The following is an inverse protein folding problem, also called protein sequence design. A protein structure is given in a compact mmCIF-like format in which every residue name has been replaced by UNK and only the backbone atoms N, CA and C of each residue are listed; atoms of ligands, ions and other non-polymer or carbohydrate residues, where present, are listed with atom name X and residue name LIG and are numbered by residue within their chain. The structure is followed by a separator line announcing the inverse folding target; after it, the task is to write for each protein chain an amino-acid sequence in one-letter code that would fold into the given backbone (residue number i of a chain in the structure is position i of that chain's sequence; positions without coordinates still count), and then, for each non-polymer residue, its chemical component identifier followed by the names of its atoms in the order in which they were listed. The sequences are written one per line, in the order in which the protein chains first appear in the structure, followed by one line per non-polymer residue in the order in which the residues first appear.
data_IF_371394156681
#
_entry.id   IF_371394156681
#
_cell.length_a   1.000
_cell.length_b   1.000
_cell.length_c   1.000
_cell.angle_alpha   90.00
_cell.angle_beta   90.00
_cell.angle_gamma   90.00
#
_symmetry.space_group_name_H-M   'P 1'
#
loop_
_entity.id
_entity.type
_entity.pdbx_description
1 polymer ?
#
# COMPACT_ATOMS: atom_id res chain seq x y z
N UNK A 1 -18.18 81.15 -7.77
CA UNK A 1 -18.60 80.00 -6.95
C UNK A 1 -18.34 78.36 -7.19
N UNK A 2 -17.43 77.64 -6.85
CA UNK A 2 -17.82 76.00 -7.46
C UNK A 2 -17.02 75.28 -5.87
N UNK A 3 -17.79 74.65 -5.26
CA UNK A 3 -17.07 73.91 -4.21
C UNK A 3 -16.55 72.55 -5.30
N UNK A 4 -15.43 72.15 -4.68
CA UNK A 4 -14.95 70.75 -5.07
C UNK A 4 -14.41 69.70 -3.48
N UNK A 5 -15.36 68.95 -3.49
CA UNK A 5 -15.36 68.10 -2.14
C UNK A 5 -14.11 66.78 -2.21
N UNK A 6 -12.88 66.82 -2.19
CA UNK A 6 -12.32 65.92 -2.20
C UNK A 6 -10.60 65.66 -1.44
N UNK A 7 -11.01 66.42 0.00
CA UNK A 7 -10.01 66.46 0.82
C UNK A 7 -10.22 65.17 2.33
N UNK A 8 -11.53 64.52 2.42
CA UNK A 8 -12.24 63.63 3.25
C UNK A 8 -12.10 62.44 3.07
N UNK A 9 -12.12 62.20 1.82
CA UNK A 9 -11.60 60.60 1.47
C UNK A 9 -10.23 59.82 0.99
N UNK A 10 -9.46 60.67 1.13
CA UNK A 10 -8.16 60.32 1.33
C UNK A 10 -7.32 59.75 2.19
N UNK A 11 -7.85 59.90 3.76
CA UNK A 11 -7.15 59.74 4.81
C UNK A 11 -7.87 58.18 5.48
N UNK A 12 -9.13 58.03 4.82
CA UNK A 12 -9.63 56.86 4.98
C UNK A 12 -9.36 55.45 3.96
N UNK A 13 -8.76 55.90 2.88
CA UNK A 13 -7.88 54.42 1.75
C UNK A 13 -6.88 54.59 2.58
N UNK A 14 -6.08 55.61 2.91
CA UNK A 14 -4.30 54.96 3.22
C UNK A 14 -4.73 54.13 4.35
N UNK A 15 -5.90 53.60 5.47
CA UNK A 15 -5.54 52.74 6.75
C UNK A 15 -6.52 52.03 6.31
N UNK A 16 -7.74 52.09 5.34
CA UNK A 16 -7.73 50.58 4.33
C UNK A 16 -6.83 49.95 3.67
N UNK A 17 -5.88 50.35 2.86
CA UNK A 17 -4.35 49.87 2.07
C UNK A 17 -4.05 49.53 2.77
N UNK A 18 -3.63 49.95 3.79
CA UNK A 18 -2.17 49.61 5.44
C UNK A 18 -3.42 48.26 6.21
N UNK A 19 -4.29 47.85 6.17
CA UNK A 19 -5.43 47.43 6.55
C UNK A 19 -5.26 45.97 5.42
N UNK A 20 -5.68 46.44 4.18
CA UNK A 20 -5.64 45.24 3.08
C UNK A 20 -3.93 44.54 2.75
N UNK A 21 -2.99 45.20 2.98
CA UNK A 21 -2.03 45.33 2.97
C UNK A 21 -1.22 44.25 4.21
N UNK A 22 -1.73 44.24 5.50
CA UNK A 22 -1.64 43.87 6.65
C UNK A 22 -2.26 42.59 6.69
N UNK A 23 -3.53 42.25 5.99
CA UNK A 23 -4.09 41.36 5.66
C UNK A 23 -4.01 39.99 4.42
N UNK A 24 -3.31 40.76 3.42
CA UNK A 24 -2.77 39.53 2.54
C UNK A 24 -1.37 39.00 2.82
N UNK A 25 -0.94 39.61 4.09
CA UNK A 25 0.47 38.12 4.65
C UNK A 25 -0.12 37.48 5.64
N UNK A 26 -1.20 36.77 5.94
CA UNK A 26 -1.18 35.86 6.75
C UNK A 26 -1.33 34.79 5.78
N UNK A 27 -0.93 33.43 5.42
CA UNK A 27 -0.81 32.62 4.84
C UNK A 27 -0.51 31.67 3.42
N UNK A 28 0.19 32.51 2.90
CA UNK A 28 0.52 32.06 1.92
C UNK A 28 2.24 31.32 2.37
N UNK A 29 1.61 30.05 2.54
CA UNK A 29 2.50 29.13 3.30
C UNK A 29 3.90 28.69 2.22
N UNK A 30 5.00 28.48 2.36
CA UNK A 30 5.84 28.28 0.60
C UNK A 30 5.50 26.61 0.94
N UNK A 31 4.96 26.58 -0.08
CA UNK A 31 4.71 25.03 -0.70
C UNK A 31 6.33 24.34 -0.93
N UNK A 32 6.32 22.98 -0.34
CA UNK A 32 7.94 22.74 -0.47
C UNK A 32 7.47 21.28 -1.57
N UNK A 33 7.84 21.31 -2.55
CA UNK A 33 7.78 19.73 -3.74
C UNK A 33 8.57 19.14 -3.06
N UNK A 34 7.88 17.63 -3.18
CA UNK A 34 9.13 16.45 -2.64
C UNK A 34 9.47 15.82 -3.63
N UNK A 35 11.18 15.90 -3.08
CA UNK A 35 11.80 15.00 -4.14
C UNK A 35 11.12 13.40 -4.18
N UNK A 36 10.43 13.55 -5.88
CA UNK A 36 9.91 12.42 -6.52
C UNK A 36 10.67 10.92 -6.87
N UNK A 37 10.69 10.08 -6.00
CA UNK A 37 10.47 8.96 -5.86
C UNK A 37 11.14 8.01 -6.94
N UNK A 38 12.33 7.46 -7.48
CA UNK A 38 12.56 6.98 -8.76
C UNK A 38 11.31 6.25 -9.55
N UNK A 39 11.45 6.51 -10.26
CA UNK A 39 10.46 6.31 -11.28
C UNK A 39 10.49 4.30 -11.59
N UNK A 40 11.14 3.62 -10.64
CA UNK A 40 11.31 2.35 -10.69
C UNK A 40 10.90 1.55 -9.23
N UNK A 41 10.49 2.73 -8.04
CA UNK A 41 10.17 2.13 -7.34
C UNK A 41 8.75 1.45 -7.50
N UNK A 42 8.27 0.44 -6.87
CA UNK A 42 6.90 0.01 -7.08
C UNK A 42 5.81 0.60 -6.39
N UNK A 43 5.95 1.68 -6.31
CA UNK A 43 4.33 2.75 -5.73
C UNK A 43 3.34 3.02 -6.52
N UNK A 44 2.22 3.34 -5.98
CA UNK A 44 1.29 3.74 -6.46
C UNK A 44 1.05 5.00 -6.98
N UNK A 45 0.84 5.78 -7.85
CA UNK A 45 0.68 7.17 -8.25
C UNK A 45 -0.71 7.64 -8.22
N UNK A 46 -1.04 8.23 -7.11
CA UNK A 46 -2.51 9.11 -7.43
C UNK A 46 -2.70 10.54 -6.90
N UNK A 47 -3.10 10.91 -6.83
CA UNK A 47 -3.84 12.46 -6.12
C UNK A 47 -4.70 12.18 -4.41
N UNK A 48 -3.83 12.82 -3.86
CA UNK A 48 -4.76 12.95 -2.85
C UNK A 48 -5.77 12.59 -2.00
N UNK A 49 -6.61 13.26 -3.21
CA UNK A 49 -8.12 13.63 -2.66
C UNK A 49 -8.98 12.01 -3.26
N UNK A 50 -7.78 10.74 -3.97
CA UNK A 50 -8.45 9.92 -4.76
C UNK A 50 -7.81 8.70 -4.15
N UNK A 51 -7.27 9.09 -3.46
CA UNK A 51 -6.43 7.81 -2.38
C UNK A 51 -7.27 6.61 -2.23
N UNK A 52 -8.22 6.40 -1.71
CA UNK A 52 -9.22 5.53 -1.58
C UNK A 52 -9.56 4.83 -2.40
N UNK A 53 -9.25 5.46 -3.81
CA UNK A 53 -9.74 4.32 -4.89
C UNK A 53 -9.03 3.18 -5.30
N UNK A 54 -7.50 3.24 -4.94
CA UNK A 54 -6.80 1.88 -5.07
C UNK A 54 -6.65 1.56 -4.20
N UNK A 55 -7.21 1.84 -2.56
CA UNK A 55 -7.38 0.90 -1.75
C UNK A 55 -8.65 -0.19 -1.55
N UNK A 56 -9.37 0.72 -2.12
CA UNK A 56 -11.18 -0.19 -2.37
C UNK A 56 -10.82 -0.85 -3.27
N UNK A 57 -10.29 -0.60 -4.57
CA UNK A 57 -10.43 -1.84 -5.33
C UNK A 57 -9.20 -2.92 -5.04
N UNK A 58 -8.54 -2.86 -4.56
CA UNK A 58 -7.47 -3.54 -4.31
C UNK A 58 -8.54 -5.02 -3.03
N UNK A 59 -8.78 -3.89 -1.99
CA UNK A 59 -9.77 -5.14 -0.98
C UNK A 59 -10.92 -5.86 -1.58
N UNK A 60 -11.19 -4.86 -2.57
CA UNK A 60 -12.79 -5.47 -3.46
C UNK A 60 -12.17 -7.00 -3.76
N UNK A 61 -11.34 -6.93 -5.02
CA UNK A 61 -10.92 -7.83 -5.90
C UNK A 61 -10.12 -8.85 -5.23
N UNK A 62 -9.22 -8.06 -3.69
CA UNK A 62 -8.44 -9.53 -3.41
C UNK A 62 -9.31 -10.32 -2.31
N UNK A 63 -10.26 -9.70 -2.31
CA UNK A 63 -11.53 -10.44 -1.12
C UNK A 63 -12.25 -11.34 -2.04
N UNK A 64 -12.68 -10.72 -3.11
CA UNK A 64 -13.69 -11.43 -4.02
C UNK A 64 -12.83 -13.35 -4.40
N UNK A 65 -11.18 -12.72 -4.76
CA UNK A 65 -11.01 -14.00 -5.17
C UNK A 65 -10.19 -15.10 -3.93
N UNK A 66 -9.88 -14.30 -3.03
CA UNK A 66 -9.83 -15.15 -2.00
C UNK A 66 -10.98 -15.77 -1.25
N UNK A 67 -12.27 -15.14 -0.71
CA UNK A 67 -13.65 -16.09 -1.78
C UNK A 67 -13.99 -17.12 -2.54
N UNK A 68 -14.01 -16.33 -3.35
CA UNK A 68 -13.74 -17.47 -4.24
C UNK A 68 -13.05 -18.94 -4.01
N UNK A 69 -12.10 -18.85 -3.88
CA UNK A 69 -10.62 -19.75 -3.64
C UNK A 69 -11.24 -20.22 -2.28
N UNK A 70 -11.39 -19.91 -1.15
CA UNK A 70 -11.59 -20.44 -0.26
C UNK A 70 -12.92 -21.14 0.21
N UNK A 71 -14.62 -20.50 0.11
CA UNK A 71 -15.87 -20.94 0.16
C UNK A 71 -16.00 -21.35 -0.87
N UNK A 72 -15.82 -21.46 -2.30
CA UNK A 72 -16.68 -21.78 -3.45
C UNK A 72 -15.98 -22.51 -4.45
N UNK A 73 -14.55 -23.07 -4.15
CA UNK A 73 -13.13 -23.76 -4.97
C UNK A 73 -13.33 -24.85 -3.58
N UNK A 74 -13.66 -24.54 -3.00
CA UNK A 74 -13.25 -25.73 -1.32
C UNK A 74 -11.64 -25.11 -0.99
N UNK A 75 -11.26 -24.19 -1.22
CA UNK A 75 -9.50 -24.85 -1.46
C UNK A 75 -9.20 -23.97 -0.04
N UNK A 76 -8.78 -24.79 0.54
CA UNK A 76 -8.78 -24.73 2.48
C UNK A 76 -7.13 -25.16 2.37
N UNK A 77 -6.45 -24.10 2.80
CA UNK A 77 -4.72 -24.16 2.85
C UNK A 77 -4.22 -23.31 3.68
N UNK A 78 -4.07 -23.88 5.03
CA UNK A 78 -3.88 -23.33 6.17
C UNK A 78 -2.18 -23.62 6.93
N UNK A 79 -1.48 -22.54 6.10
CA UNK A 79 -0.10 -23.27 6.35
C UNK A 79 0.92 -22.04 7.30
N UNK A 80 1.51 -22.55 8.32
CA UNK A 80 2.76 -21.39 8.86
C UNK A 80 3.63 -22.47 9.60
N UNK A 81 4.24 -21.94 9.37
CA UNK A 81 5.70 -22.21 10.23
C UNK A 81 6.11 -22.73 11.82
N UNK A 82 5.10 -22.59 12.69
CA UNK A 82 4.42 -23.00 13.85
C UNK A 82 2.79 -22.88 13.88
N UNK A 83 2.26 -24.45 13.77
CA UNK A 83 1.03 -24.52 13.89
C UNK A 83 0.33 -24.28 15.14
N UNK A 84 -0.62 -23.59 14.77
CA UNK A 84 -1.78 -22.84 15.56
C UNK A 84 -2.91 -23.81 16.71
N UNK A 85 -2.21 -24.76 15.98
CA UNK A 85 -3.47 -26.22 16.63
C UNK A 85 -2.36 -26.85 17.86
N UNK A 86 -1.23 -26.90 17.54
CA UNK A 86 -0.50 -27.30 18.50
C UNK A 86 0.59 -26.55 19.40
N UNK A 87 0.78 -25.18 18.93
CA UNK A 87 1.69 -24.35 19.49
C UNK A 87 0.65 -23.09 20.71
N UNK A 88 -0.43 -22.93 19.93
CA UNK A 88 -1.98 -22.04 20.53
C UNK A 88 -1.30 -20.54 20.30
N UNK A 89 -1.11 -19.90 21.02
CA UNK A 89 -1.19 -18.13 21.52
C UNK A 89 0.41 -18.48 21.18
N UNK A 90 1.26 -19.34 21.56
CA UNK A 90 2.37 -19.16 21.55
C UNK A 90 3.07 -19.21 19.48
N UNK A 91 2.27 -20.30 19.36
CA UNK A 91 2.16 -20.76 17.59
C UNK A 91 2.29 -19.45 16.65
N UNK A 92 0.90 -18.27 17.12
CA UNK A 92 0.59 -17.06 16.76
C UNK A 92 1.70 -15.65 16.87
N UNK A 93 1.90 -15.94 17.72
CA UNK A 93 3.49 -14.69 18.21
C UNK A 93 4.44 -15.28 17.42
N UNK A 94 4.89 -16.71 17.22
CA UNK A 94 6.08 -16.91 16.88
C UNK A 94 6.15 -17.16 15.28
N UNK A 95 4.87 -17.30 14.87
CA UNK A 95 4.95 -16.27 13.10
C UNK A 95 4.74 -15.14 13.15
N UNK A 96 4.26 -13.95 14.09
CA UNK A 96 4.56 -12.99 13.57
C UNK A 96 5.54 -12.11 13.79
N UNK A 97 6.90 -13.11 14.50
CA UNK A 97 7.60 -12.61 14.47
C UNK A 97 9.20 -13.03 13.82
N UNK A 98 8.79 -14.32 13.05
CA UNK A 98 9.70 -15.23 11.91
C UNK A 98 9.08 -14.36 10.61
N UNK A 99 8.11 -13.78 10.32
CA UNK A 99 8.07 -12.85 9.18
C UNK A 99 8.55 -11.30 9.38
N UNK A 100 8.40 -11.32 10.13
CA UNK A 100 8.85 -9.50 10.67
C UNK A 100 10.11 -9.64 10.52
N UNK A 101 10.67 -10.67 10.93
CA UNK A 101 12.58 -10.62 10.84
C UNK A 101 13.06 -11.21 9.88
N UNK A 102 12.39 -11.90 9.11
CA UNK A 102 12.36 -11.72 7.62
C UNK A 102 12.87 -10.62 6.58
N UNK A 103 11.29 -10.27 6.95
CA UNK A 103 11.20 -8.81 6.05
C UNK A 103 12.45 -7.98 7.00
N UNK A 104 12.63 -7.82 7.89
CA UNK A 104 13.69 -7.19 8.34
C UNK A 104 14.88 -7.18 7.62
N UNK A 105 15.35 -8.49 8.12
CA UNK A 105 16.98 -8.71 6.89
C UNK A 105 16.86 -9.10 5.61
N UNK A 106 15.45 -9.04 5.10
CA UNK A 106 15.79 -8.67 3.54
C UNK A 106 15.64 -7.34 3.07
N UNK A 107 15.18 -6.29 3.86
CA UNK A 107 15.41 -4.70 3.62
C UNK A 107 16.67 -4.48 4.17
N UNK A 108 17.21 -5.02 5.34
CA UNK A 108 18.87 -4.83 5.35
C UNK A 108 19.94 -5.20 4.20
N UNK A 109 19.70 -7.07 3.94
CA UNK A 109 19.97 -6.95 2.52
C UNK A 109 19.73 -6.25 1.16
N UNK A 110 18.63 -6.14 0.88
CA UNK A 110 18.38 -4.85 0.03
C UNK A 110 19.48 -4.04 0.09
N UNK A 111 19.61 -3.07 0.99
CA UNK A 111 20.38 -1.95 0.95
C UNK A 111 21.57 -1.99 1.12
N UNK A 112 21.79 -3.22 1.67
CA UNK A 112 23.69 -3.85 1.27
C UNK A 112 24.03 -3.96 -0.04
N UNK A 113 23.18 -4.70 -1.11
CA UNK A 113 23.26 -5.30 -2.52
C UNK A 113 23.29 -3.56 -2.93
N UNK A 114 22.34 -2.24 -2.68
CA UNK A 114 21.97 -0.97 -3.45
C UNK A 114 23.48 -0.62 -2.80
N UNK A 115 23.77 -0.25 -1.83
CA UNK A 115 25.35 -0.24 -1.48
C UNK A 115 26.68 -0.86 -2.02
N UNK A 116 26.60 -1.84 -2.53
CA UNK A 116 28.20 -2.81 -3.27
C UNK A 116 27.91 -2.37 -4.75
N UNK A 117 26.43 -2.86 -5.11
CA UNK A 117 26.09 -2.61 -6.37
C UNK A 117 25.75 -1.49 -7.21
N UNK A 118 25.01 -0.64 -6.75
CA UNK A 118 24.35 0.29 -6.79
C UNK A 118 22.93 0.24 -7.02
N UNK A 119 21.99 1.49 -7.08
CA UNK A 119 20.73 1.70 -7.59
C UNK A 119 20.10 0.41 -8.47
N UNK A 120 20.89 0.49 -9.66
CA UNK A 120 20.44 -0.51 -10.83
C UNK A 120 20.15 -1.94 -10.13
N UNK A 121 20.43 -1.98 -9.22
CA UNK A 121 20.26 -4.23 -8.81
C UNK A 121 18.45 -3.83 -8.31
N UNK A 122 18.13 -2.69 -7.87
CA UNK A 122 16.55 -2.64 -7.70
C UNK A 122 15.86 -3.13 -9.21
N UNK A 123 15.76 -2.76 -9.79
CA UNK A 123 15.11 -2.71 -11.60
C UNK A 123 15.39 -4.48 -11.24
N UNK A 124 16.56 -4.95 -11.27
CA UNK A 124 16.68 -6.69 -11.18
C UNK A 124 15.97 -7.84 -10.02
N UNK A 125 15.84 -7.19 -8.93
CA UNK A 125 15.26 -7.74 -7.90
C UNK A 125 13.65 -7.35 -8.07
N UNK A 126 13.38 -6.25 -7.97
CA UNK A 126 11.87 -5.93 -8.38
C UNK A 126 11.00 -6.88 -9.50
N UNK A 127 12.06 -6.72 -10.87
CA UNK A 127 11.79 -7.30 -12.07
C UNK A 127 11.49 -9.09 -11.78
N UNK A 128 12.75 -9.89 -11.63
CA UNK A 128 12.98 -10.99 -11.01
C UNK A 128 11.21 -11.69 -9.71
N UNK A 129 11.15 -10.48 -8.97
CA UNK A 129 10.42 -10.84 -7.85
C UNK A 129 8.78 -10.39 -8.08
N UNK A 130 8.60 -9.24 -9.33
CA UNK A 130 7.51 -9.34 -9.78
C UNK A 130 7.11 -10.52 -11.01
N UNK A 131 8.54 -11.17 -11.53
CA UNK A 131 7.79 -12.17 -13.04
C UNK A 131 7.32 -13.92 -11.86
N UNK A 132 8.43 -13.86 -10.68
CA UNK A 132 7.68 -15.06 -9.96
C UNK A 132 6.55 -14.71 -9.38
N UNK A 133 6.56 -13.76 -8.63
CA UNK A 133 5.00 -13.51 -8.30
C UNK A 133 4.22 -13.64 -8.92
N UNK A 134 4.00 -12.50 -9.63
CA UNK A 134 2.86 -12.35 -10.65
C UNK A 134 2.61 -13.90 -11.45
N UNK A 135 3.82 -14.82 -12.10
CA UNK A 135 3.37 -15.79 -12.59
C UNK A 135 2.76 -16.97 -11.90
N UNK A 136 3.77 -17.44 -10.87
CA UNK A 136 2.73 -18.53 -9.97
C UNK A 136 1.13 -18.08 -9.26
N UNK A 137 1.01 -16.54 -8.92
CA UNK A 137 -0.12 -16.45 -8.05
C UNK A 137 -0.98 -16.46 -9.40
N UNK A 138 -1.09 -16.03 -10.07
CA UNK A 138 -2.04 -15.89 -10.95
C UNK A 138 -2.51 -17.09 -11.94
N UNK A 139 -1.22 -18.33 -12.17
CA UNK A 139 -1.51 -19.56 -12.26
C UNK A 139 -2.42 -20.20 -11.44
N UNK A 140 -2.37 -20.03 -10.09
CA UNK A 140 -3.05 -20.57 -9.03
C UNK A 140 -4.54 -19.87 -9.31
N UNK A 141 -4.51 -18.70 -9.16
CA UNK A 141 -5.96 -18.04 -9.02
C UNK A 141 -6.94 -18.11 -11.05
N UNK A 142 -5.85 -18.34 -11.78
CA UNK A 142 -6.90 -18.76 -13.34
C UNK A 142 -7.24 -20.25 -13.16
N UNK A 143 -6.48 -21.17 -12.41
CA UNK A 143 -6.66 -22.55 -12.39
C UNK A 143 -7.96 -22.53 -11.20
N UNK A 144 -7.98 -21.75 -9.99
CA UNK A 144 -9.32 -21.66 -9.51
C UNK A 144 -10.43 -21.13 -10.04
N UNK A 145 -10.40 -20.37 -11.22
CA UNK A 145 -11.89 -19.58 -11.82
C UNK A 145 -12.04 -20.57 -12.68
N UNK A 146 -10.80 -21.65 -13.66
CA UNK A 146 -11.02 -22.46 -14.61
C UNK A 146 -11.90 -23.70 -14.03
N UNK A 147 -11.28 -24.06 -12.80
CA UNK A 147 -12.43 -25.21 -12.21
C UNK A 147 -13.49 -24.71 -11.87
N UNK A 148 -13.83 -23.55 -11.42
CA UNK A 148 -15.29 -23.45 -11.10
C UNK A 148 -16.01 -22.86 -12.25
N UNK A 149 -15.51 -22.40 -13.33
CA UNK A 149 -16.05 -22.77 -14.94
C UNK A 149 -16.74 -24.29 -15.46
N UNK A 150 -15.76 -24.92 -14.78
CA UNK A 150 -15.72 -26.25 -16.10
C UNK A 150 -16.73 -27.61 -14.92
N UNK A 151 -16.69 -26.87 -13.53
CA UNK A 151 -17.67 -28.01 -12.89
C UNK A 151 -19.01 -27.34 -13.04
N UNK A 152 -19.49 -26.55 -13.68
CA UNK A 152 -20.71 -26.37 -14.20
C UNK A 152 -21.43 -26.69 -15.04
N UNK A 153 -20.34 -27.72 -15.85
CA UNK A 153 -20.57 -28.66 -17.34
C UNK A 153 -20.72 -30.06 -16.50
N UNK A 154 -21.41 -30.73 -17.80
CA UNK A 154 -21.42 -32.45 -17.30
C UNK A 154 -20.52 -33.08 -17.52
N UNK A 155 -20.16 -33.95 -16.74
CA UNK A 155 -18.26 -34.64 -16.84
C UNK A 155 -18.58 -35.57 -18.26
N UNK A 156 -17.89 -35.17 -19.25
CA UNK A 156 -18.11 -35.54 -20.10
C UNK A 156 -16.69 -36.05 -20.94
N UNK A 157 -16.15 -37.22 -21.52
CA UNK A 157 -14.49 -37.46 -21.72
C UNK A 157 -14.16 -36.05 -22.86
N UNK A 158 -15.19 -35.55 -23.57
CA UNK A 158 -14.85 -34.16 -24.25
C UNK A 158 -14.35 -32.72 -23.41
N UNK A 159 -15.28 -32.44 -22.56
CA UNK A 159 -14.84 -31.65 -21.66
C UNK A 159 -13.72 -31.95 -20.66
N UNK A 160 -13.31 -33.15 -20.10
CA UNK A 160 -12.25 -33.51 -19.26
C UNK A 160 -11.27 -32.92 -19.76
N UNK A 161 -11.05 -33.86 -21.18
CA UNK A 161 -10.12 -33.41 -22.29
C UNK A 161 -9.55 -31.80 -22.53
N UNK A 162 -10.75 -31.17 -22.39
CA UNK A 162 -10.91 -29.99 -22.81
C UNK A 162 -9.81 -28.90 -21.45
N UNK A 163 -10.57 -29.36 -20.52
CA UNK A 163 -10.22 -28.99 -18.77
C UNK A 163 -8.69 -29.32 -18.64
N UNK A 164 -7.87 -30.64 -19.13
CA UNK A 164 -6.81 -30.55 -18.90
C UNK A 164 -5.79 -30.32 -20.16
N UNK A 165 -6.30 -29.65 -21.18
CA UNK A 165 -5.77 -28.88 -22.03
C UNK A 165 -5.83 -27.42 -21.82
N UNK A 166 -6.52 -26.73 -20.73
CA UNK A 166 -6.69 -25.61 -20.49
C UNK A 166 -5.97 -25.44 -19.60
N UNK A 167 -5.84 -26.34 -18.47
CA UNK A 167 -4.93 -26.46 -17.30
C UNK A 167 -3.57 -26.06 -17.26
N UNK A 168 -3.06 -27.30 -18.31
CA UNK A 168 -1.67 -27.97 -18.37
C UNK A 168 -0.76 -27.32 -19.27
N UNK A 169 -1.51 -26.49 -20.39
CA UNK A 169 -1.03 -26.15 -21.64
C UNK A 169 -1.72 -24.83 -22.11
N UNK A 170 -2.64 -24.00 -22.58
CA UNK A 170 -3.04 -22.68 -22.71
C UNK A 170 -2.53 -22.04 -21.21
N UNK A 171 -3.56 -22.00 -20.11
CA UNK A 171 -3.19 -21.54 -18.99
C UNK A 171 -1.76 -20.73 -18.80
N UNK A 172 -1.16 -22.06 -18.46
CA UNK A 172 0.79 -21.47 -18.57
C UNK A 172 1.40 -20.63 -19.24
N UNK A 173 1.07 -21.34 -20.68
CA UNK A 173 1.85 -20.65 -21.94
C UNK A 173 1.36 -18.93 -21.98
N UNK A 174 -0.40 -18.96 -21.65
CA UNK A 174 -1.00 -17.81 -21.88
C UNK A 174 -0.49 -16.86 -20.96
N UNK A 175 0.06 -17.24 -19.75
CA UNK A 175 0.20 -16.77 -18.50
C UNK A 175 1.48 -16.45 -18.78
N UNK A 176 3.15 -16.71 -19.15
CA UNK A 176 4.24 -16.83 -19.14
C UNK A 176 4.59 -15.53 -20.61
N UNK A 177 3.34 -15.46 -21.23
CA UNK A 177 3.38 -14.37 -22.21
C UNK A 177 3.19 -13.04 -21.45
N UNK A 178 1.96 -13.15 -20.65
CA UNK A 178 1.35 -11.81 -20.14
C UNK A 178 2.12 -11.18 -18.98
N UNK A 179 2.96 -11.73 -18.18
CA UNK A 179 3.96 -11.74 -17.26
C UNK A 179 5.35 -10.93 -17.66
N UNK A 180 5.44 -11.89 -18.87
CA UNK A 180 6.79 -11.44 -19.77
C UNK A 180 6.07 -9.33 -20.33
N UNK A 181 5.19 -9.49 -20.99
CA UNK A 181 4.54 -8.05 -21.52
C UNK A 181 4.31 -7.57 -20.03
N UNK A 182 4.24 -8.00 -19.01
CA UNK A 182 3.79 -6.88 -17.47
C UNK A 182 5.11 -6.46 -17.60
N UNK A 183 6.21 -6.96 -17.44
CA UNK A 183 6.93 -6.70 -16.29
C UNK A 183 7.71 -5.72 -17.63
N UNK A 184 8.09 -6.05 -19.10
CA UNK A 184 8.43 -5.09 -20.09
C UNK A 184 7.68 -3.65 -19.72
N UNK A 185 6.69 -4.09 -19.94
CA UNK A 185 5.77 -2.29 -19.51
C UNK A 185 5.92 -1.93 -18.29
N UNK A 186 6.16 -2.25 -17.10
CA UNK A 186 6.97 -1.88 -15.77
C UNK A 186 8.10 -0.86 -15.97
N UNK A 187 9.16 -1.59 -16.95
CA UNK A 187 10.33 -1.13 -16.80
C UNK A 187 10.53 -0.15 -18.68
N UNK A 188 10.01 -0.27 -18.95
CA UNK A 188 9.82 0.81 -20.40
C UNK A 188 8.70 1.98 -20.57
N UNK A 189 7.26 1.64 -19.76
CA UNK A 189 6.67 2.63 -19.99
C UNK A 189 6.84 3.80 -19.20
N UNK A 190 6.70 5.01 -19.72
CA UNK A 190 6.42 6.04 -18.96
C UNK A 190 5.18 6.62 -18.11
N UNK A 191 3.95 5.83 -18.89
CA UNK A 191 2.77 5.86 -18.03
C UNK A 191 2.53 5.53 -16.84
N UNK A 192 1.81 6.29 -16.11
CA UNK A 192 1.15 6.42 -14.82
C UNK A 192 0.46 5.45 -14.73
N UNK A 193 -0.59 5.56 -15.65
CA UNK A 193 -1.71 4.68 -16.02
C UNK A 193 -1.49 3.13 -15.44
N UNK A 194 -0.18 2.88 -16.58
CA UNK A 194 0.36 1.42 -16.53
C UNK A 194 0.80 1.33 -15.60
N UNK A 195 1.68 2.00 -15.08
CA UNK A 195 2.25 1.16 -13.67
C UNK A 195 1.63 1.15 -12.17
N UNK A 196 0.82 1.99 -12.10
CA UNK A 196 -0.64 1.99 -11.02
C UNK A 196 -1.37 0.82 -11.43
N UNK A 197 -1.77 0.01 -12.69
CA UNK A 197 -1.95 -0.96 -12.74
C UNK A 197 -1.48 -2.41 -12.95
N UNK A 198 -0.27 -2.54 -12.50
CA UNK A 198 1.12 -3.69 -12.50
C UNK A 198 1.18 -3.13 -10.82
N UNK A 199 1.56 -2.42 -10.32
CA UNK A 199 1.47 -2.20 -8.97
C UNK A 199 0.27 -2.65 -8.19
N UNK A 200 -1.21 -1.96 -8.99
CA UNK A 200 -2.36 -3.03 -8.17
C UNK A 200 -2.33 -4.37 -7.98
N UNK A 201 -2.12 -4.69 -9.68
CA UNK A 201 -2.57 -6.02 -9.80
C UNK A 201 -1.52 -7.10 -9.30
N UNK A 202 -0.27 -6.36 -8.36
CA UNK A 202 0.17 -6.78 -7.98
C UNK A 202 0.27 -7.46 -6.28
N UNK A 203 -0.11 -6.15 -5.86
CA UNK A 203 -0.38 -6.01 -4.45
C UNK A 203 -1.69 -6.85 -4.58
N UNK A 204 -2.75 -7.15 -5.21
CA UNK A 204 -4.14 -8.06 -5.50
C UNK A 204 -3.92 -9.34 -4.97
N UNK A 205 -2.77 -9.63 -5.87
CA UNK A 205 -2.43 -10.80 -5.73
C UNK A 205 -1.68 -11.66 -4.79
N UNK A 206 -1.03 -10.76 -4.30
CA UNK A 206 0.14 -11.24 -3.11
C UNK A 206 -0.76 -11.50 -1.66
N UNK A 207 -2.09 -9.69 -1.41
CA UNK A 207 -3.12 -10.06 -0.47
C UNK A 207 -3.78 -11.26 -0.87
N UNK A 208 -4.43 -11.42 -1.69
CA UNK A 208 -5.34 -12.42 -2.04
C UNK A 208 -5.23 -13.80 -1.47
N UNK A 209 -3.76 -14.44 -2.40
CA UNK A 209 -2.94 -15.51 -1.88
C UNK A 209 -2.50 -15.65 -0.80
N UNK A 210 -2.34 -14.54 0.26
CA UNK A 210 -1.71 -14.23 1.34
C UNK A 210 -2.67 -14.68 2.51
N UNK A 211 -3.97 -14.30 2.47
CA UNK A 211 -5.09 -14.09 3.18
C UNK A 211 -5.21 -15.95 3.01
N UNK A 212 -5.14 -16.51 1.74
CA UNK A 212 -5.94 -18.64 1.55
C UNK A 212 -4.78 -18.89 2.62
N UNK A 213 -3.65 -19.08 2.14
CA UNK A 213 -2.30 -19.08 2.62
C UNK A 213 -1.95 -19.05 4.30
N UNK A 214 -2.74 -18.31 4.91
CA UNK A 214 -1.68 -18.33 6.52
C UNK A 214 -2.99 -17.83 7.07
N UNK A 215 -3.73 -19.21 8.15
CA UNK A 215 -4.18 -18.82 9.53
C UNK A 215 -4.34 -17.11 9.85
N UNK A 216 -5.44 -16.79 10.40
CA UNK A 216 -5.99 -16.01 10.56
C UNK A 216 -5.56 -15.08 11.77
N UNK A 217 -5.28 -16.04 12.92
CA UNK A 217 -4.53 -15.14 13.98
C UNK A 217 -3.03 -14.75 13.62
N UNK A 218 -2.42 -15.77 13.22
CA UNK A 218 -1.12 -15.72 12.53
C UNK A 218 -0.63 -14.20 11.83
N UNK A 219 -2.39 -14.08 10.78
CA UNK A 219 -2.15 -13.00 9.57
C UNK A 219 -1.56 -11.75 10.41
N UNK A 220 -2.94 -11.62 11.83
CA UNK A 220 -3.13 -10.21 12.29
C UNK A 220 -1.56 -10.05 13.20
N UNK A 221 -0.85 -11.36 13.48
CA UNK A 221 0.79 -11.09 14.80
C UNK A 221 1.86 -10.69 13.35
N UNK A 222 1.50 -10.98 11.87
CA UNK A 222 2.13 -10.58 11.09
C UNK A 222 2.13 -8.89 11.30
N UNK A 223 0.54 -8.73 10.51
CA UNK A 223 0.11 -7.41 10.46
C UNK A 223 0.81 -6.26 11.70
N UNK A 224 0.64 -6.87 12.78
CA UNK A 224 1.33 -6.01 13.90
C UNK A 224 2.66 -5.69 13.84
N UNK A 225 2.92 -6.93 14.11
CA UNK A 225 5.19 -7.16 13.84
C UNK A 225 5.48 -6.32 12.50
N UNK A 226 4.84 -6.31 10.98
CA UNK A 226 5.39 -5.94 10.27
C UNK A 226 4.83 -4.09 10.07
N UNK A 227 3.69 -3.54 11.06
CA UNK A 227 3.49 -2.42 11.37
C UNK A 227 4.07 -1.45 12.61
N UNK A 228 4.92 -2.36 13.55
CA UNK A 228 5.59 -1.84 14.55
C UNK A 228 7.06 -1.84 13.72
N UNK A 229 7.40 -2.69 12.95
CA UNK A 229 8.80 -2.40 12.00
C UNK A 229 8.76 -1.39 11.26
N UNK A 230 7.88 -0.98 10.17
CA UNK A 230 7.65 0.13 9.74
C UNK A 230 8.40 1.31 10.59
N UNK A 231 7.36 2.13 11.53
CA UNK A 231 7.60 2.88 12.42
C UNK A 231 9.13 2.78 12.70
N UNK A 232 10.14 1.69 12.86
CA UNK A 232 11.89 1.79 13.60
C UNK A 232 11.90 1.87 12.22
N UNK A 233 11.64 1.23 10.89
CA UNK A 233 12.21 1.80 9.72
C UNK A 233 12.20 2.53 8.57
N UNK A 234 10.94 3.34 9.47
CA UNK A 234 11.01 4.82 8.43
C UNK A 234 12.09 6.26 9.79
N UNK A 235 11.33 5.65 10.79
CA UNK A 235 11.26 6.85 11.69
C UNK A 235 12.95 7.05 12.37
N UNK A 236 14.03 5.86 12.26
CA UNK A 236 14.87 5.56 12.98
C UNK A 236 15.89 5.99 12.14
N UNK A 237 17.35 6.92 12.67
CA UNK A 237 17.76 7.66 12.01
C UNK A 237 18.74 7.24 10.99
N UNK A 238 18.88 5.37 11.07
CA UNK A 238 19.67 4.30 10.24
C UNK A 238 18.67 3.21 9.69
N UNK A 239 17.81 4.04 9.71
CA UNK A 239 16.26 2.69 8.80
C UNK A 239 16.60 2.63 7.87
N UNK A 240 16.42 1.35 7.50
CA UNK A 240 16.50 0.81 6.11
C UNK A 240 16.26 1.44 4.91
N UNK A 241 14.70 1.68 5.02
CA UNK A 241 13.98 2.60 4.28
C UNK A 241 14.26 3.65 4.28
N UNK A 242 14.89 4.45 5.42
CA UNK A 242 14.95 5.93 5.31
C UNK A 242 16.43 5.91 4.41
N UNK A 243 17.41 5.01 4.67
CA UNK A 243 18.68 4.91 4.14
C UNK A 243 18.55 4.43 2.24
N UNK A 244 17.52 3.94 2.24
CA UNK A 244 17.21 3.76 0.70
C UNK A 244 16.87 5.02 0.06
N UNK A 245 15.95 5.80 0.53
CA UNK A 245 15.76 7.31 0.42
C UNK A 245 16.84 8.30 0.11
N UNK A 246 17.68 7.59 1.33
CA UNK A 246 18.69 9.17 1.31
C UNK A 246 20.02 8.84 0.39
N UNK A 247 19.90 7.38 0.01
CA UNK A 247 21.04 7.00 -1.06
C UNK A 247 20.35 7.37 -2.83
N UNK A 248 18.99 7.09 -2.79
CA UNK A 248 18.56 7.79 -3.78
C UNK A 248 18.35 9.27 -4.31
N UNK A 249 18.07 9.96 -3.06
CA UNK A 249 18.23 11.27 -3.23
C UNK A 249 19.38 12.06 -3.57
N UNK A 250 20.34 11.63 -3.13
CA UNK A 250 21.80 11.99 -2.74
C UNK A 250 22.55 12.03 -4.51
N UNK A 251 21.96 10.64 -4.98
CA UNK A 251 22.29 10.62 -6.98
C UNK A 251 21.90 11.65 -7.56
N UNK A 252 20.30 12.36 -6.82
CA UNK A 252 19.43 12.87 -8.29
C UNK A 252 19.87 14.81 -7.65
N UNK A 253 20.13 15.07 -6.48
CA UNK A 253 19.68 16.67 -6.18
C UNK A 253 21.88 16.67 -5.55
N UNK A 254 22.38 17.29 -7.06
CA UNK A 254 23.15 18.45 -6.96
C UNK A 254 22.28 19.71 -7.15
N UNK A 255 22.67 20.16 -6.19
CA UNK A 255 22.39 21.65 -5.54
C UNK A 255 20.98 22.19 -4.85
N UNK A 256 20.12 21.64 -4.43
CA UNK A 256 19.16 21.66 -3.72
C UNK A 256 19.36 22.33 -1.96
N UNK A 257 19.14 23.30 -1.07
CA UNK A 257 18.46 23.71 0.18
C UNK A 257 18.96 22.27 1.12
N UNK A 258 19.44 22.65 2.14
CA UNK A 258 20.03 21.33 3.24
C UNK A 258 18.72 21.32 3.79
N UNK A 259 18.18 19.81 4.19
CA UNK A 259 17.81 19.22 4.29
C UNK A 259 16.99 19.72 5.67
N UNK A 260 18.27 20.29 6.77
CA UNK A 260 18.07 20.96 7.91
C UNK A 260 17.48 22.27 7.83
N UNK A 261 17.57 23.00 6.53
CA UNK A 261 17.08 24.61 6.73
C UNK A 261 15.39 23.80 5.89
N UNK A 262 15.48 23.25 5.44
CA UNK A 262 13.54 22.71 4.86
C UNK A 262 12.88 22.39 6.35
N UNK A 263 13.37 21.40 7.34
CA UNK A 263 13.16 20.88 8.62
C UNK A 263 12.88 21.79 9.64
N UNK A 264 13.58 23.37 9.59
CA UNK A 264 13.63 24.64 10.12
C UNK A 264 12.15 25.25 10.03
N UNK A 265 12.48 25.68 8.83
CA UNK A 265 11.30 25.96 8.30
C UNK A 265 9.64 25.50 8.09
N UNK A 266 9.54 24.28 8.27
CA UNK A 266 8.17 23.71 8.60
C UNK A 266 8.02 23.52 10.12
N UNK A 267 8.90 23.31 11.03
CA UNK A 267 8.96 23.37 12.32
C UNK A 267 8.22 24.83 13.07
N UNK A 268 8.50 26.12 12.09
CA UNK A 268 8.35 27.53 12.35
C UNK A 268 6.89 27.35 11.93
N UNK A 269 6.75 26.44 10.76
CA UNK A 269 5.39 27.23 10.45
C UNK A 269 4.91 27.48 9.06
N UNK A 270 6.19 28.50 8.51
CA UNK A 270 6.37 29.24 7.17
C UNK A 270 5.99 28.70 6.12
N UNK A 271 6.93 27.40 5.85
CA UNK A 271 6.29 26.05 4.69
C UNK A 271 5.87 24.66 5.36
N UNK A 272 5.11 24.31 4.50
CA UNK A 272 3.88 23.09 4.06
C UNK A 272 4.56 21.93 2.92
N UNK A 273 4.60 20.81 2.97
CA UNK A 273 5.03 20.20 1.73
C UNK A 273 4.05 19.37 1.11
N UNK A 274 4.11 19.63 -0.18
CA UNK A 274 2.84 19.14 -1.07
C UNK A 274 2.99 17.60 -1.13
N UNK A 275 1.65 17.78 -0.95
CA UNK A 275 0.38 16.33 -0.27
C UNK A 275 -0.34 16.62 -1.55
N UNK A 276 -0.36 17.11 -2.80
CA UNK A 276 -1.37 17.18 -4.06
C UNK A 276 -1.15 15.73 -4.54
N UNK A 277 0.17 15.23 -4.77
CA UNK A 277 0.75 13.71 -5.67
C UNK A 277 1.04 13.09 -4.33
N UNK A 278 0.30 11.63 -3.96
CA UNK A 278 0.70 10.98 -3.30
C UNK A 278 1.36 9.37 -3.72
N UNK A 279 2.42 9.01 -3.27
CA UNK A 279 2.84 7.69 -3.64
C UNK A 279 2.46 6.66 -2.38
N UNK A 280 1.55 5.95 -2.71
CA UNK A 280 1.34 4.40 -2.13
C UNK A 280 1.87 3.12 -1.98
N UNK A 281 2.69 2.40 -0.92
CA UNK A 281 3.29 1.46 -1.33
C UNK A 281 2.71 0.20 -1.76
N UNK A 282 3.52 -0.35 -2.49
CA UNK A 282 3.20 -1.74 -3.45
C UNK A 282 2.41 -2.67 -1.82
N UNK A 283 3.25 -2.63 -0.42
CA UNK A 283 3.16 -3.27 0.43
C UNK A 283 2.12 -2.78 1.45
N UNK A 284 1.96 -1.54 1.43
CA UNK A 284 0.61 -1.24 2.01
C UNK A 284 -0.80 -1.26 1.63
N UNK A 285 -0.68 -0.94 0.21
CA UNK A 285 -1.78 -1.93 -0.67
C UNK A 285 -2.36 -3.34 -0.33
N UNK A 286 -1.28 -3.73 -0.79
CA UNK A 286 -1.06 -5.79 0.24
C UNK A 286 -1.67 -5.96 1.36
N UNK A 287 -1.40 -5.53 2.04
CA UNK A 287 -1.42 -5.51 3.74
C UNK A 287 -2.99 -4.72 4.52
N UNK A 288 -2.72 -3.78 3.35
CA UNK A 288 -4.56 -3.02 3.65
C UNK A 288 -5.73 -4.48 3.28
N UNK A 289 -5.39 -5.01 2.02
CA UNK A 289 -6.10 -6.18 1.45
C UNK A 289 -5.87 -8.05 2.03
N UNK A 290 -4.67 -7.53 2.63
CA UNK A 290 -4.71 -8.75 3.08
C UNK A 290 -5.79 -9.19 4.70
N UNK A 291 -5.71 -8.16 5.31
CA UNK A 291 -6.06 -7.55 6.41
C UNK A 291 -7.66 -7.58 6.70
N UNK A 292 -8.38 -7.04 5.04
CA UNK A 292 -10.07 -7.30 4.95
C UNK A 292 -10.39 -8.53 4.40
N UNK A 293 -9.37 -8.97 3.90
CA UNK A 293 -9.75 -10.45 2.99
C UNK A 293 -9.92 -11.44 4.25
N UNK A 294 -9.01 -11.35 5.35
CA UNK A 294 -8.70 -12.65 6.13
C UNK A 294 -9.62 -12.21 7.32
N UNK A 295 -10.05 -11.13 7.32
CA UNK A 295 -11.72 -10.55 8.05
C UNK A 295 -12.62 -11.14 7.32
N UNK A 296 -12.84 -11.03 5.84
CA UNK A 296 -13.90 -11.95 5.64
C UNK A 296 -13.55 -13.53 5.51
N UNK A 297 -13.12 -13.83 5.06
CA UNK A 297 -12.94 -15.91 5.52
C UNK A 297 -13.13 -15.54 6.68
N UNK A 298 -12.73 -15.29 8.08
CA UNK A 298 -12.62 -15.79 9.00
C UNK A 298 -14.19 -15.73 9.68
N UNK A 299 -14.49 -14.41 9.38
CA UNK A 299 -16.27 -13.77 9.57
C UNK A 299 -17.25 -14.27 8.82
N UNK A 300 -16.89 -14.45 7.64
CA UNK A 300 -17.72 -14.92 6.42
C UNK A 300 -19.16 -13.41 6.56
N UNK A 301 -18.89 -12.46 6.67
CA UNK A 301 -19.54 -10.90 7.32
C UNK A 301 -19.25 -9.94 6.61
N UNK A 302 -19.76 -9.40 5.17
CA UNK A 302 -19.31 -8.44 4.42
C UNK A 302 -19.60 -6.92 5.38
N UNK A 303 -20.30 -7.09 6.73
CA UNK A 303 -20.43 -5.28 7.01
C UNK A 303 -19.54 -5.47 7.98
N UNK A 304 -19.28 -6.26 8.92
CA UNK A 304 -17.69 -5.96 9.18
C UNK A 304 -16.38 -5.86 8.47
N UNK A 305 -16.57 -6.47 7.28
CA UNK A 305 -15.55 -6.03 6.00
C UNK A 305 -15.31 -4.47 5.50
N UNK A 306 -16.86 -3.87 5.36
CA UNK A 306 -16.76 -2.46 5.05
C UNK A 306 -16.56 -1.96 6.04
N UNK A 307 -16.59 -2.28 7.76
CA UNK A 307 -16.45 -1.38 8.81
C UNK A 307 -15.11 -1.00 9.09
N UNK A 308 -13.95 -2.44 8.70
CA UNK A 308 -12.58 -2.60 8.47
C UNK A 308 -11.81 -2.07 7.82
N UNK A 309 -12.33 -1.92 6.02
CA UNK A 309 -11.91 -0.96 5.08
C UNK A 309 -12.11 0.60 5.59
N UNK A 310 -13.41 0.95 6.51
CA UNK A 310 -13.60 2.64 6.80
C UNK A 310 -12.69 3.08 7.52
N UNK A 311 -12.23 2.04 8.81
CA UNK A 311 -11.03 2.36 9.31
C UNK A 311 -9.78 2.61 9.35
N UNK A 312 -9.62 1.45 7.95
CA UNK A 312 -8.74 1.66 7.24
C UNK A 312 -8.30 2.91 6.32
N UNK A 313 -9.18 3.40 5.41
CA UNK A 313 -9.21 4.94 4.82
C UNK A 313 -9.52 5.69 5.76
N UNK A 314 -9.85 5.69 7.08
CA UNK A 314 -9.55 6.78 8.06
C UNK A 314 -7.94 6.90 8.54
N UNK A 315 -7.94 5.58 8.81
CA UNK A 315 -6.44 5.61 9.00
C UNK A 315 -4.94 5.92 8.23
N UNK A 316 -5.56 5.88 7.15
CA UNK A 316 -4.68 6.14 6.02
C UNK A 316 -5.06 7.96 5.71
N UNK A 317 -6.55 7.89 5.95
CA UNK A 317 -5.90 9.72 5.87
C UNK A 317 -5.48 10.53 6.71
N UNK A 318 -5.65 10.11 7.92
CA UNK A 318 -4.62 10.74 9.36
C UNK A 318 -3.16 10.42 8.64
N UNK A 319 -2.81 9.73 9.02
CA UNK A 319 -1.28 9.34 8.65
C UNK A 319 -0.77 10.18 7.20
N UNK A 320 -1.52 10.50 5.70
CA UNK A 320 -1.91 11.48 4.41
C UNK A 320 -1.69 12.80 5.53
N UNK A 321 -2.92 13.20 6.12
CA UNK A 321 -3.01 14.64 7.09
C UNK A 321 -1.45 14.50 7.95
N UNK A 322 -0.66 13.78 8.12
CA UNK A 322 0.67 13.81 9.00
C UNK A 322 1.80 14.33 8.19
N UNK A 323 1.71 13.75 6.73
CA UNK A 323 2.52 14.18 5.71
C UNK A 323 2.89 15.98 5.32
N UNK A 324 1.54 16.14 5.66
CA UNK A 324 2.01 18.15 5.58
C UNK A 324 2.96 18.33 6.77
N UNK A 325 3.33 18.25 7.84
CA UNK A 325 4.30 18.40 8.87
C UNK A 325 5.65 17.25 8.41
N UNK A 326 5.68 16.44 7.98
CA UNK A 326 6.40 15.66 8.11
C UNK A 326 7.05 15.05 6.58
N UNK A 327 8.39 15.28 6.50
CA UNK A 327 8.38 14.67 4.97
C UNK A 327 8.12 13.22 4.52
N UNK A 328 8.22 12.62 5.64
CA UNK A 328 8.22 10.71 5.84
C UNK A 328 7.34 10.55 6.83
N UNK A 329 6.62 9.57 6.96
CA UNK A 329 5.75 8.83 7.62
C UNK A 329 5.12 7.91 7.44
N UNK A 330 5.57 6.65 8.53
CA UNK A 330 4.95 4.97 8.56
C UNK A 330 3.83 4.81 8.07
N UNK A 331 3.69 4.42 6.78
CA UNK A 331 2.15 4.19 5.91
C UNK A 331 1.39 3.40 6.86
N UNK A 332 1.70 2.23 6.99
CA UNK A 332 0.74 1.25 7.81
C UNK A 332 0.27 1.46 9.22
N UNK A 333 0.79 1.79 10.07
CA UNK A 333 0.69 1.22 11.39
C UNK A 333 -0.66 1.74 12.13
N UNK A 334 -1.23 3.21 11.52
CA UNK A 334 -2.12 3.43 12.05
C UNK A 334 -3.31 3.00 11.45
N UNK A 335 -3.25 2.84 10.14
CA UNK A 335 -4.62 2.35 9.15
C UNK A 335 -4.98 0.81 9.88
N UNK A 336 -3.57 0.09 9.90
CA UNK A 336 -3.79 -1.36 10.26
C UNK A 336 -4.18 -1.01 12.13
N UNK A 337 -3.25 -1.25 12.78
CA UNK A 337 -4.31 -0.68 14.02
C UNK A 337 -5.42 -0.10 14.17
N UNK A 338 -6.15 0.34 13.45
CA UNK A 338 -7.63 1.13 13.54
C UNK A 338 -8.20 -0.16 12.92
N UNK A 339 -8.15 -1.39 11.43
CA UNK A 339 -8.15 -1.84 11.66
C UNK A 339 -8.74 -3.31 12.57
N UNK A 340 -7.78 -3.32 12.78
CA UNK A 340 -7.49 -4.52 13.85
C UNK A 340 -8.38 -3.90 15.03
N UNK A 341 -8.45 -2.73 15.59
CA UNK A 341 -9.12 -2.81 16.75
C UNK A 341 -10.81 -2.80 16.12
N UNK A 342 -10.83 -2.31 14.93
CA UNK A 342 -12.37 -2.37 14.68
C UNK A 342 -12.77 -3.93 14.54
N UNK A 343 -12.06 -4.58 14.30
CA UNK A 343 -12.18 -6.20 14.06
C UNK A 343 -12.04 -6.90 15.47
N UNK A 344 -11.91 -6.20 16.80
CA UNK A 344 -11.66 -6.73 18.42
C UNK A 344 -13.17 -6.36 18.56
N UNK A 345 -13.23 -4.95 18.42
CA UNK A 345 -14.66 -4.34 18.83
C UNK A 345 -15.91 -5.20 18.21
N UNK A 346 -15.77 -5.81 17.41
CA UNK A 346 -16.66 -6.32 16.73
C UNK A 346 -17.01 -7.93 17.40
N UNK A 347 -15.53 -8.38 17.82
CA UNK A 347 -15.46 -9.73 18.20
C UNK A 347 -16.03 -9.65 19.58
N UNK A 348 -15.93 -8.70 20.43
CA UNK A 348 -16.45 -8.25 21.54
C UNK A 348 -17.90 -8.16 21.49
N UNK A 349 -18.57 -7.51 20.93
CA UNK A 349 -19.93 -6.91 20.48
C UNK A 349 -20.50 -8.40 19.90
N UNK A 350 -19.58 -9.56 19.37
CA UNK A 350 -20.45 -10.45 19.13
C UNK A 350 -20.85 -11.54 20.69
N UNK A 351 -19.39 -11.45 20.67
CA UNK A 351 -19.37 -12.49 22.42
C UNK A 351 -20.42 -11.84 23.31
N UNK A 352 -20.45 -10.91 23.70
CA UNK A 352 -21.50 -9.85 24.86
C UNK A 352 -22.91 -10.09 24.26
N UNK A 353 -22.98 -9.59 23.08
CA UNK A 353 -24.66 -9.34 22.76
C UNK A 353 -25.37 -10.41 21.81
N UNK A 354 -24.77 -11.41 21.11
CA UNK A 354 -25.26 -12.55 20.16
C UNK A 354 -24.84 -13.46 20.89
#
# INVERSE_FOLDING_TARGET
MSNNPDTLDKLDDDQKDSELNLTSTKDQKDIIEKDFIPHFLPTYRVKSSLYPLPIIIAIVIAGILAYLTFFVAGVEVEESYFPEDEFGALGVVLNGVIFTVIAAISAFTIVFLMRKLGVGVLKYIFGLSFAFVSFFITLMFLDVIIYLIFVQFPETTGLLKLYFLFTNIYIPVLTGISVFLLIYNYFTSKSIKTKNFIVLYISLLVSASMSIILPFWSTLAILIGISMWDIFGVLYKRGPIKAMIDIISDNDSEGGPSEAEVDKKIKSGESVYDTSKLEIGIGDLAFYSLLTSSVLLFTNNIIIVILTTIAILVGTGITISGLKRNRILPGLPISIFMGIGTFAIYQLIVTFFI
#
